data_IF_305849064703
#
_entry.id   IF_305849064703
#
_cell.length_a   1.000
_cell.length_b   1.000
_cell.length_c   1.000
_cell.angle_alpha   90.00
_cell.angle_beta   90.00
_cell.angle_gamma   90.00
#
_symmetry.space_group_name_H-M   'P 1'
#
loop_
_entity.id
_entity.type
_entity.pdbx_description
1 polymer ?
#
# COMPACT_ATOMS: atom_id res chain seq x y z
N UNK A 1 -33.96 67.74 15.31
CA UNK A 1 -33.24 67.19 15.55
C UNK A 1 -33.65 65.70 15.58
N UNK A 2 -33.97 64.89 14.41
CA UNK A 2 -34.32 63.62 14.61
C UNK A 2 -33.28 62.32 13.71
N UNK A 3 -32.34 62.13 14.00
CA UNK A 3 -31.16 61.33 13.06
C UNK A 3 -32.08 59.90 13.16
N UNK A 4 -32.04 59.36 11.73
CA UNK A 4 -32.98 57.52 11.78
C UNK A 4 -31.59 57.33 11.02
N UNK A 5 -30.46 56.48 12.16
CA UNK A 5 -29.50 55.19 11.63
C UNK A 5 -29.67 54.19 10.98
N UNK A 6 -29.45 53.74 9.83
CA UNK A 6 -29.92 52.63 9.24
C UNK A 6 -28.91 51.76 9.92
N UNK A 7 -29.68 50.28 9.88
CA UNK A 7 -28.60 49.03 10.31
C UNK A 7 -29.23 48.53 8.66
N UNK A 8 -27.97 48.20 8.14
CA UNK A 8 -27.98 47.48 6.98
C UNK A 8 -27.31 46.18 7.68
N UNK A 9 -28.32 44.62 7.82
CA UNK A 9 -27.67 43.31 8.09
C UNK A 9 -26.96 42.73 7.04
N UNK A 10 -25.53 42.88 7.12
CA UNK A 10 -25.05 41.98 6.28
C UNK A 10 -25.18 40.43 6.93
N UNK A 11 -25.64 39.86 6.18
CA UNK A 11 -25.24 38.51 6.61
C UNK A 11 -24.29 37.44 6.09
N UNK A 12 -23.04 37.49 7.10
CA UNK A 12 -21.78 36.88 6.52
C UNK A 12 -22.73 34.87 6.23
N UNK A 13 -22.91 34.69 5.19
CA UNK A 13 -21.93 33.53 5.12
C UNK A 13 -20.68 32.88 5.65
N UNK A 14 -20.58 32.05 6.31
CA UNK A 14 -19.45 31.68 6.72
C UNK A 14 -19.78 30.26 5.81
N UNK A 15 -18.88 29.74 4.52
CA UNK A 15 -18.32 28.62 4.20
C UNK A 15 -17.21 27.73 4.86
N UNK A 16 -17.66 26.63 5.40
CA UNK A 16 -16.41 26.10 6.46
C UNK A 16 -16.26 25.61 5.15
N UNK A 17 -15.00 25.78 4.68
CA UNK A 17 -14.19 24.68 3.54
C UNK A 17 -13.69 23.66 4.25
N UNK A 18 -14.40 22.19 3.84
CA UNK A 18 -13.76 20.99 4.58
C UNK A 18 -12.49 20.71 4.32
N UNK A 19 -11.61 20.70 4.64
CA UNK A 19 -10.23 20.41 4.82
C UNK A 19 -10.51 18.59 3.87
N UNK A 20 -10.16 18.68 2.15
CA UNK A 20 -10.51 17.41 1.70
C UNK A 20 -9.75 16.32 2.96
N UNK A 21 -10.05 15.02 2.64
CA UNK A 21 -9.79 13.86 3.17
C UNK A 21 -8.30 13.48 2.40
N UNK A 22 -7.10 13.76 3.01
CA UNK A 22 -6.00 13.50 2.29
C UNK A 22 -5.99 11.87 2.31
N UNK A 23 -5.70 11.09 1.11
CA UNK A 23 -5.68 9.95 1.43
C UNK A 23 -4.51 9.86 2.11
N UNK A 24 -4.29 9.13 3.32
CA UNK A 24 -2.99 8.72 3.53
C UNK A 24 -2.37 7.29 2.75
N UNK A 25 -1.39 7.58 2.08
CA UNK A 25 -0.70 6.50 1.38
C UNK A 25 0.94 6.35 2.37
N UNK A 26 0.80 5.29 2.84
CA UNK A 26 1.77 5.00 3.43
C UNK A 26 2.72 3.69 2.96
N UNK A 27 3.96 3.59 3.33
CA UNK A 27 4.77 2.31 3.19
C UNK A 27 3.92 1.07 3.91
N UNK A 28 4.09 -0.06 3.50
CA UNK A 28 3.49 -1.30 4.35
C UNK A 28 3.83 -1.35 6.12
N UNK A 29 4.83 -1.13 6.43
CA UNK A 29 5.83 -0.58 7.37
C UNK A 29 5.46 0.43 8.50
N UNK A 30 4.78 1.20 7.94
CA UNK A 30 4.41 2.35 8.37
C UNK A 30 2.51 2.16 8.85
N UNK A 31 2.05 1.91 7.97
CA UNK A 31 0.83 2.54 7.80
C UNK A 31 -0.14 1.17 8.78
N UNK A 32 0.95 -0.28 8.44
CA UNK A 32 0.47 -1.37 8.93
C UNK A 32 1.20 -1.77 10.44
N UNK A 33 0.95 -2.32 11.68
CA UNK A 33 1.52 -2.91 12.81
C UNK A 33 2.45 -4.09 11.94
N UNK A 34 3.33 -4.07 12.56
CA UNK A 34 4.21 -4.85 12.21
C UNK A 34 4.00 -6.03 12.24
N UNK A 35 3.63 -6.68 13.51
CA UNK A 35 3.21 -7.82 14.18
C UNK A 35 2.05 -8.37 13.65
N UNK A 36 0.88 -7.34 12.11
CA UNK A 36 0.27 -8.10 11.51
C UNK A 36 0.17 -8.75 10.34
N UNK A 37 1.89 -8.42 9.76
CA UNK A 37 2.02 -8.14 8.37
C UNK A 37 2.70 -10.05 8.43
N UNK A 38 1.58 -10.84 7.62
CA UNK A 38 1.84 -12.36 7.28
C UNK A 38 2.14 -12.52 5.74
N UNK A 39 3.46 -12.88 5.27
CA UNK A 39 3.03 -13.38 3.88
C UNK A 39 3.30 -14.77 3.96
N UNK A 40 2.22 -15.84 3.88
CA UNK A 40 2.23 -16.88 2.88
C UNK A 40 2.34 -16.91 2.22
N UNK A 41 3.96 -18.15 1.83
CA UNK A 41 4.27 -18.52 0.59
C UNK A 41 3.73 -19.31 -0.39
N UNK A 42 2.59 -20.10 0.22
CA UNK A 42 2.22 -21.28 -0.31
C UNK A 42 1.09 -21.02 -1.19
N UNK A 43 0.32 -19.55 -0.57
CA UNK A 43 -0.98 -19.77 -1.16
C UNK A 43 -0.64 -17.92 -1.91
N UNK A 44 1.13 -17.52 -1.59
CA UNK A 44 1.27 -16.38 -2.67
C UNK A 44 0.61 -15.52 -2.44
N UNK A 45 0.05 -15.34 -0.74
CA UNK A 45 -0.33 -13.60 -0.24
C UNK A 45 -0.05 -13.04 0.71
N UNK A 46 -0.23 -11.81 0.57
CA UNK A 46 0.45 -10.80 1.90
C UNK A 46 -1.00 -9.93 2.73
N UNK A 47 -1.25 -10.80 4.05
CA UNK A 47 -2.09 -10.21 4.90
C UNK A 47 -1.87 -9.54 5.85
N UNK A 48 -1.98 -8.28 6.10
CA UNK A 48 -2.26 -7.26 7.15
C UNK A 48 -2.98 -6.50 7.42
N UNK A 49 -3.23 -6.13 9.03
CA UNK A 49 -3.83 -4.98 9.48
C UNK A 49 -3.17 -3.79 9.63
N UNK A 50 -3.82 -3.05 8.96
CA UNK A 50 -3.22 -1.23 8.50
C UNK A 50 -4.19 -0.59 9.54
N UNK A 51 -3.84 0.68 9.72
CA UNK A 51 -4.64 2.14 10.36
C UNK A 51 -5.53 2.65 8.99
N UNK A 52 -6.66 2.54 9.44
CA UNK A 52 -7.70 3.27 8.51
C UNK A 52 -7.59 4.79 8.58
N UNK A 53 -7.02 5.62 9.39
CA UNK A 53 -6.34 7.17 9.09
C UNK A 53 -8.10 7.65 10.42
N UNK A 54 -9.08 7.44 10.69
CA UNK A 54 -10.25 7.30 11.70
C UNK A 54 -10.32 7.16 12.46
N UNK A 55 -8.97 6.42 13.24
CA UNK A 55 -8.47 5.92 14.61
C UNK A 55 -9.01 4.41 14.66
N UNK A 56 -9.65 3.57 13.88
CA UNK A 56 -9.74 2.23 13.62
C UNK A 56 -8.51 1.49 12.80
N UNK A 57 -8.35 0.50 12.06
CA UNK A 57 -8.08 -0.72 11.57
C UNK A 57 -8.83 -1.52 10.47
N UNK A 58 -8.01 -1.72 9.21
CA UNK A 58 -8.66 -3.18 8.84
C UNK A 58 -7.68 -3.94 8.25
N UNK A 59 -8.16 -5.20 8.44
CA UNK A 59 -7.51 -6.52 8.14
C UNK A 59 -7.81 -6.61 6.44
N UNK A 60 -6.35 -6.64 5.78
CA UNK A 60 -6.72 -7.03 4.22
C UNK A 60 -5.32 -7.85 3.82
N UNK A 61 -5.69 -8.63 2.67
CA UNK A 61 -5.67 -9.45 2.24
C UNK A 61 -5.43 -9.35 0.09
N UNK A 62 -3.67 -9.32 -0.67
CA UNK A 62 -3.88 -9.24 -1.10
C UNK A 62 -2.61 -10.45 -2.09
N UNK A 63 -3.21 -10.56 -3.32
CA UNK A 63 -2.40 -11.77 -3.65
C UNK A 63 -0.70 -11.25 -4.30
N UNK A 64 0.32 -11.71 -3.68
CA UNK A 64 1.67 -11.50 -4.08
C UNK A 64 2.36 -11.28 -5.28
N UNK A 65 1.12 -12.21 -6.43
CA UNK A 65 0.96 -12.39 -7.86
C UNK A 65 0.82 -10.87 -8.51
N UNK A 66 -0.69 -9.98 -7.63
CA UNK A 66 -0.70 -9.05 -8.09
C UNK A 66 0.07 -7.49 -8.09
N UNK A 67 0.59 -7.89 -7.80
CA UNK A 67 1.68 -6.47 -7.34
C UNK A 67 3.52 -7.02 -7.16
N UNK A 68 4.04 -8.38 -7.29
CA UNK A 68 5.01 -8.86 -7.77
C UNK A 68 5.72 -9.41 -8.77
N UNK A 69 6.09 -8.94 -10.29
CA UNK A 69 6.90 -9.40 -11.17
C UNK A 69 8.26 -9.78 -11.72
N UNK A 70 8.58 -10.35 -12.03
CA UNK A 70 9.77 -10.82 -12.42
C UNK A 70 10.70 -10.33 -13.75
N UNK A 71 11.40 -9.19 -13.58
CA UNK A 71 12.17 -8.59 -14.95
C UNK A 71 13.78 -9.47 -14.94
N UNK A 72 14.22 -10.03 -15.98
CA UNK A 72 15.22 -10.82 -16.13
C UNK A 72 16.22 -11.20 -15.10
N UNK A 73 14.79 -12.36 -14.78
CA UNK A 73 15.33 -13.14 -13.26
C UNK A 73 15.60 -11.89 -11.74
N UNK A 74 15.26 -11.14 -11.84
CA UNK A 74 14.76 -9.77 -11.02
C UNK A 74 13.71 -9.51 -10.44
N UNK A 75 12.98 -10.17 -9.21
CA UNK A 75 11.88 -9.67 -8.42
C UNK A 75 12.03 -7.95 -8.49
N UNK A 76 10.79 -7.88 -9.13
CA UNK A 76 10.28 -6.44 -9.38
C UNK A 76 9.07 -6.26 -9.11
N UNK A 77 7.91 -4.90 -8.78
CA UNK A 77 6.99 -4.43 -9.16
C UNK A 77 6.28 -4.79 -10.64
N UNK A 78 5.38 -5.27 -10.07
CA UNK A 78 4.77 -6.17 -11.89
C UNK A 78 3.78 -6.89 -11.37
N UNK A 79 3.45 -7.90 -12.36
CA UNK A 79 2.61 -9.51 -12.13
C UNK A 79 3.04 -10.39 -12.70
N UNK A 80 2.58 -11.92 -11.91
CA UNK A 80 2.79 -13.04 -12.28
C UNK A 80 4.16 -13.53 -12.57
N UNK A 81 4.60 -13.25 -10.97
CA UNK A 81 6.14 -13.73 -10.73
C UNK A 81 5.88 -15.29 -10.75
N UNK A 82 5.04 -15.50 -10.12
CA UNK A 82 5.31 -17.07 -9.70
C UNK A 82 5.28 -18.09 -11.42
N UNK A 83 4.69 -17.51 -12.52
CA UNK A 83 5.32 -18.27 -13.44
C UNK A 83 6.25 -18.47 -13.53
N UNK A 84 7.03 -17.74 -13.12
CA UNK A 84 8.85 -17.74 -13.43
C UNK A 84 9.96 -17.81 -12.30
N UNK A 85 9.42 -17.61 -11.16
CA UNK A 85 10.20 -17.66 -9.73
C UNK A 85 9.47 -19.03 -8.79
N UNK A 86 10.33 -19.37 -8.46
CA UNK A 86 10.35 -20.66 -7.43
C UNK A 86 11.03 -20.60 -6.50
N UNK A 87 10.65 -21.80 -4.86
CA UNK A 87 11.15 -21.01 -3.83
C UNK A 87 11.17 -20.11 -3.28
N UNK A 88 9.53 -19.29 -3.33
CA UNK A 88 9.67 -17.89 -2.26
C UNK A 88 9.52 -18.24 -0.94
N UNK A 89 10.43 -17.58 -0.41
CA UNK A 89 10.23 -17.34 0.81
C UNK A 89 10.25 -16.06 1.68
N UNK A 90 10.09 -15.66 2.66
CA UNK A 90 10.03 -14.89 3.37
C UNK A 90 11.01 -14.52 4.34
N UNK A 91 11.58 -13.69 4.52
CA UNK A 91 13.08 -13.02 5.09
C UNK A 91 12.59 -12.13 6.23
N UNK A 92 12.06 -12.26 7.45
CA UNK A 92 11.39 -11.67 8.26
C UNK A 92 10.41 -11.07 7.49
N UNK A 93 9.56 -9.90 8.06
CA UNK A 93 8.71 -9.20 7.79
C UNK A 93 8.59 -8.58 6.10
N UNK A 94 9.55 -7.91 5.71
CA UNK A 94 9.84 -7.22 4.91
C UNK A 94 10.02 -7.40 3.48
N UNK A 95 11.05 -8.46 3.21
CA UNK A 95 11.89 -8.96 2.05
C UNK A 95 11.49 -10.10 1.87
N UNK A 96 10.91 -10.28 0.88
CA UNK A 96 10.78 -11.84 -0.13
C UNK A 96 11.88 -12.28 -0.94
N UNK A 97 12.16 -13.23 -0.63
CA UNK A 97 13.24 -14.14 -1.42
C UNK A 97 12.75 -15.30 -2.42
N UNK A 98 13.81 -15.23 -3.33
CA UNK A 98 13.30 -16.11 -4.52
C UNK A 98 13.81 -16.30 -5.47
N UNK A 99 13.53 -17.51 -6.67
CA UNK A 99 14.67 -18.14 -8.09
C UNK A 99 13.53 -17.95 -8.84
N UNK A 100 14.45 -16.49 -9.89
CA UNK A 100 13.53 -15.98 -11.24
C UNK A 100 14.65 -16.64 -12.11
N UNK A 101 13.53 -17.40 -13.51
CA UNK A 101 14.03 -17.24 -14.36
C UNK A 101 14.01 -15.94 -15.72
N UNK A 102 15.28 -16.09 -15.69
CA UNK A 102 16.18 -14.93 -16.62
C UNK A 102 15.48 -15.21 -18.12
N UNK A 103 15.70 -14.10 -18.62
CA UNK A 103 15.27 -14.09 -20.80
C UNK A 103 16.00 -15.53 -21.01
N UNK A 104 16.82 -15.89 -20.78
CA UNK A 104 18.14 -16.58 -21.25
C UNK A 104 17.60 -18.28 -20.58
N UNK A 105 16.83 -18.20 -19.74
CA UNK A 105 16.32 -19.51 -19.27
C UNK A 105 16.89 -19.46 -17.75
N UNK A 106 18.43 -19.20 -17.50
CA UNK A 106 18.51 -19.46 -16.13
C UNK A 106 18.22 -18.79 -14.72
N UNK A 107 17.96 -19.69 -14.21
CA UNK A 107 17.67 -19.25 -12.45
C UNK A 107 18.58 -18.10 -11.93
N UNK A 108 18.13 -17.24 -11.12
CA UNK A 108 19.13 -15.97 -10.29
C UNK A 108 18.66 -16.19 -9.42
N UNK A 109 18.75 -15.84 -8.63
CA UNK A 109 18.17 -15.76 -7.12
C UNK A 109 17.93 -14.01 -7.28
N UNK A 110 16.59 -14.11 -6.09
CA UNK A 110 16.79 -12.48 -6.19
C UNK A 110 16.01 -12.15 -4.99
N UNK A 111 15.45 -11.04 -4.43
CA UNK A 111 15.15 -10.14 -3.32
C UNK A 111 14.09 -8.94 -3.78
N UNK A 112 12.67 -8.92 -3.19
CA UNK A 112 12.46 -7.43 -3.18
C UNK A 112 11.83 -7.53 -1.62
N UNK A 113 11.80 -5.91 -1.54
CA UNK A 113 11.24 -5.70 -0.22
C UNK A 113 9.77 -5.24 -0.54
N UNK A 114 9.07 -5.52 0.66
CA UNK A 114 7.65 -5.37 0.36
C UNK A 114 6.94 -4.09 0.04
N UNK A 115 7.77 -3.25 1.13
CA UNK A 115 7.46 -1.80 1.08
C UNK A 115 7.95 -0.93 -0.50
N UNK A 116 8.47 -2.23 -1.63
CA UNK A 116 8.74 -1.33 -2.61
C UNK A 116 7.43 -1.93 -3.88
N UNK A 117 6.64 -2.99 -3.36
CA UNK A 117 5.65 -3.61 -4.37
C UNK A 117 4.44 -3.03 -3.47
N UNK A 118 4.49 -3.17 -2.48
CA UNK A 118 2.71 -2.83 -1.48
C UNK A 118 2.73 -1.69 -0.70
N UNK A 119 1.56 -0.78 -0.70
CA UNK A 119 1.74 0.03 -0.17
C UNK A 119 0.24 -0.15 0.50
N UNK A 120 0.20 0.87 1.68
CA UNK A 120 -0.81 0.93 2.89
C UNK A 120 -1.67 2.31 2.32
N UNK A 121 -3.62 1.81 1.68
CA UNK A 121 -3.97 2.86 1.37
C UNK A 121 -5.09 3.02 2.55
N UNK A 122 -5.07 3.36 3.17
CA UNK A 122 -6.30 3.92 3.91
C UNK A 122 -6.86 2.73 5.13
N UNK A 123 -5.75 1.87 5.38
CA UNK A 123 -6.30 0.17 5.45
C UNK A 123 -6.49 -0.81 4.94
N UNK A 124 -6.56 -0.38 3.59
CA UNK A 124 -5.80 -1.46 2.58
C UNK A 124 -4.73 -1.94 1.87
N UNK A 125 -4.64 -2.82 1.93
CA UNK A 125 -3.45 -2.79 1.02
C UNK A 125 -3.76 -2.85 -0.34
N UNK A 126 -2.73 -2.39 -0.89
CA UNK A 126 -2.30 -2.09 -2.74
C UNK A 126 -1.41 -2.30 -3.12
N UNK A 127 -1.09 -2.09 -4.38
CA UNK A 127 0.15 -2.54 -5.38
C UNK A 127 0.55 -0.91 -5.46
N UNK A 128 1.82 -0.51 -5.20
CA UNK A 128 2.65 0.29 -4.66
C UNK A 128 2.60 0.76 -6.56
N UNK A 129 2.52 2.09 -6.82
CA UNK A 129 2.78 2.93 -7.95
C UNK A 129 3.83 3.34 -7.91
N UNK A 130 4.44 2.70 -8.90
CA UNK A 130 5.96 3.03 -9.68
C UNK A 130 6.04 4.53 -9.81
#
# INVERSE_FOLDING_TARGET
MTARLSFVLLALWVTAAVPGARAFRSSVSTGCVNDTITVDTETLTLSATCSNGQGGSISSTISLNTCIGNTNGHLTTGENFSDTCIGITSEGFNMLTGSCTTLAGTLVQSSIDIDMAFEDNNGSLTCATS
#
